data_IF_893655926430
#
_entry.id   IF_893655926430
#
_cell.length_a   1.000
_cell.length_b   1.000
_cell.length_c   1.000
_cell.angle_alpha   90.00
_cell.angle_beta   90.00
_cell.angle_gamma   90.00
#
_symmetry.space_group_name_H-M   'P 1'
#
loop_
_entity.id
_entity.type
_entity.pdbx_description
1 polymer ?
#
# COMPACT_ATOMS: atom_id res chain seq x y z
N UNK A 1 6.00 10.03 35.45
CA UNK A 1 5.05 9.34 34.47
C UNK A 1 5.44 9.16 33.04
N UNK A 2 5.72 8.43 32.68
CA UNK A 2 6.62 8.69 31.10
C UNK A 2 5.87 8.02 30.20
N UNK A 3 4.88 8.81 29.45
CA UNK A 3 3.63 8.29 28.43
C UNK A 3 4.48 7.34 27.53
N UNK A 4 4.25 6.22 27.19
CA UNK A 4 4.72 5.16 26.25
C UNK A 4 4.98 6.07 24.82
N UNK A 5 5.88 5.36 24.52
CA UNK A 5 6.15 5.84 23.21
C UNK A 5 5.94 4.47 22.06
N UNK A 6 5.41 5.18 20.70
CA UNK A 6 4.82 4.21 19.91
C UNK A 6 5.69 3.16 19.20
N UNK A 7 6.94 3.15 19.89
CA UNK A 7 7.97 2.00 19.23
C UNK A 7 7.95 1.11 19.87
N UNK A 8 7.80 1.25 21.54
CA UNK A 8 7.72 -0.24 22.06
C UNK A 8 6.34 -1.12 22.27
N UNK A 9 5.37 -1.57 20.81
CA UNK A 9 4.79 -2.55 20.87
C UNK A 9 5.11 -3.66 19.66
N UNK A 10 5.71 -3.62 19.12
CA UNK A 10 6.32 -4.98 18.66
C UNK A 10 6.52 -6.42 19.23
N UNK A 11 5.92 -7.43 19.19
CA UNK A 11 5.73 -8.75 19.69
C UNK A 11 6.78 -9.18 18.45
N UNK A 12 7.78 -9.48 19.04
CA UNK A 12 9.30 -10.05 18.71
C UNK A 12 8.19 -11.32 18.68
N UNK A 13 7.76 -12.08 18.00
CA UNK A 13 7.10 -13.47 17.93
C UNK A 13 7.79 -15.16 17.00
N UNK A 14 8.49 -16.10 18.02
CA UNK A 14 9.01 -16.99 17.91
C UNK A 14 7.40 -18.26 17.13
N UNK A 15 8.11 -18.97 15.65
CA UNK A 15 7.20 -19.76 15.00
C UNK A 15 6.34 -20.37 15.32
N UNK A 16 4.75 -20.67 14.94
CA UNK A 16 3.96 -21.62 15.58
C UNK A 16 4.40 -23.09 15.78
N UNK A 17 5.32 -23.30 14.59
CA UNK A 17 5.68 -24.77 14.41
C UNK A 17 6.78 -24.86 15.74
N UNK A 18 7.05 -24.32 16.47
CA UNK A 18 8.04 -24.66 17.68
C UNK A 18 6.83 -24.68 18.79
N UNK A 19 5.66 -24.10 18.48
CA UNK A 19 5.33 -23.87 19.71
C UNK A 19 3.95 -24.93 20.05
N UNK A 20 3.62 -25.62 18.85
CA UNK A 20 2.63 -27.06 18.82
C UNK A 20 3.33 -27.84 19.26
N UNK A 21 4.93 -28.30 19.62
CA UNK A 21 5.33 -29.53 20.12
C UNK A 21 6.07 -29.64 21.53
N UNK A 22 5.35 -28.47 22.39
CA UNK A 22 5.58 -28.33 23.60
C UNK A 22 4.07 -27.98 24.70
N UNK A 23 3.79 -28.60 25.29
CA UNK A 23 2.73 -28.86 26.44
C UNK A 23 2.53 -27.82 27.02
N UNK A 24 3.44 -26.87 27.67
CA UNK A 24 3.10 -25.78 28.49
C UNK A 24 4.13 -24.59 28.29
N UNK A 25 2.87 -23.40 27.82
CA UNK A 25 3.55 -21.93 27.84
C UNK A 25 3.93 -21.34 29.26
N UNK A 26 4.75 -21.07 30.05
CA UNK A 26 5.44 -20.89 31.53
C UNK A 26 6.73 -19.34 30.51
N UNK A 27 5.68 -18.28 30.28
CA UNK A 27 6.31 -17.41 29.80
C UNK A 27 5.85 -15.92 29.87
N UNK A 28 4.66 -16.09 30.72
CA UNK A 28 3.50 -14.64 30.56
C UNK A 28 3.66 -14.61 32.18
N UNK A 29 3.87 -13.66 33.14
CA UNK A 29 3.45 -14.15 34.44
C UNK A 29 2.28 -13.04 35.07
N UNK A 30 1.48 -13.57 36.16
CA UNK A 30 0.25 -13.01 36.50
C UNK A 30 -0.74 -12.71 35.95
N UNK A 31 -2.30 -13.44 35.82
CA UNK A 31 -3.12 -13.44 35.13
C UNK A 31 -3.17 -13.56 33.97
N UNK A 32 -3.95 -14.57 33.25
CA UNK A 32 -3.95 -15.31 31.78
C UNK A 32 -4.68 -14.00 31.14
N UNK A 33 -4.18 -12.89 30.74
CA UNK A 33 -4.92 -12.10 29.38
C UNK A 33 -5.97 -12.92 28.69
N UNK A 34 -7.11 -12.39 28.48
CA UNK A 34 -8.04 -13.35 28.15
C UNK A 34 -7.86 -12.93 26.34
N UNK A 35 -8.44 -13.84 25.42
CA UNK A 35 -8.21 -13.74 24.12
C UNK A 35 -8.20 -12.15 23.64
N UNK A 36 -9.98 -11.53 23.90
CA UNK A 36 -9.82 -9.80 23.05
C UNK A 36 -9.36 -9.17 24.07
N UNK A 37 -7.86 -9.42 24.91
CA UNK A 37 -7.60 -8.37 25.46
C UNK A 37 -6.07 -8.45 24.86
N UNK A 38 -5.86 -9.60 24.92
CA UNK A 38 -4.63 -9.99 23.46
C UNK A 38 -4.15 -9.39 22.49
N UNK A 39 -5.81 -9.63 21.42
CA UNK A 39 -6.22 -9.36 20.22
C UNK A 39 -5.84 -7.69 20.15
N UNK A 40 -6.31 -6.84 21.31
CA UNK A 40 -6.58 -5.28 21.01
C UNK A 40 -5.11 -4.93 21.12
N UNK A 41 -3.82 -5.70 21.49
CA UNK A 41 -2.63 -4.95 21.44
C UNK A 41 -2.14 -5.08 20.21
N UNK A 42 -2.35 -5.15 19.17
CA UNK A 42 -1.95 -4.98 17.86
C UNK A 42 -3.71 -4.47 17.31
N UNK A 43 -3.31 -3.66 16.19
CA UNK A 43 -3.81 -3.20 15.19
C UNK A 43 -3.32 -3.46 13.50
N UNK A 44 -2.70 -4.25 13.82
CA UNK A 44 -1.94 -5.58 12.49
C UNK A 44 -2.91 -6.70 12.36
N UNK A 45 -3.64 -6.85 11.07
CA UNK A 45 -4.22 -8.34 10.76
C UNK A 45 -3.34 -9.48 10.77
N UNK A 46 -1.97 -9.08 10.22
CA UNK A 46 -1.22 -10.61 10.91
C UNK A 46 -0.83 -11.11 12.13
N UNK A 47 -0.74 -10.03 12.88
CA UNK A 47 -0.28 -10.24 13.97
C UNK A 47 -1.46 -10.59 15.13
N UNK A 48 -2.42 -10.28 14.89
CA UNK A 48 -4.22 -10.46 15.36
C UNK A 48 -4.48 -12.19 15.09
N UNK A 49 -3.93 -12.19 13.88
CA UNK A 49 -4.27 -14.05 13.02
C UNK A 49 -3.22 -14.48 13.66
N UNK A 50 -1.79 -14.22 14.46
CA UNK A 50 -0.72 -15.27 14.67
C UNK A 50 -1.38 -15.51 16.35
N UNK A 51 -2.10 -14.51 16.82
CA UNK A 51 -2.83 -14.75 17.96
C UNK A 51 -4.28 -15.48 18.59
N UNK A 52 -5.14 -15.12 16.81
CA UNK A 52 -5.45 -16.17 17.52
C UNK A 52 -5.19 -17.48 16.80
N UNK A 53 -4.16 -17.73 16.17
CA UNK A 53 -3.95 -18.60 15.82
C UNK A 53 -3.63 -19.68 16.57
N UNK A 54 -2.54 -19.07 17.60
CA UNK A 54 -2.42 -19.85 18.93
C UNK A 54 -3.32 -20.56 19.63
N UNK A 55 -4.57 -19.58 19.78
CA UNK A 55 -5.73 -19.43 20.69
C UNK A 55 -6.36 -20.90 19.87
N UNK A 56 -6.73 -20.69 18.62
CA UNK A 56 -7.04 -21.95 17.59
C UNK A 56 -6.81 -23.40 18.04
N UNK A 57 -5.25 -23.46 17.30
CA UNK A 57 -4.57 -24.53 17.99
C UNK A 57 -4.44 -25.04 19.09
N UNK A 58 -5.20 -24.70 20.44
CA UNK A 58 -5.32 -24.99 21.68
C UNK A 58 -6.44 -26.33 21.36
N UNK A 59 -7.61 -25.95 20.32
CA UNK A 59 -8.32 -26.78 20.12
C UNK A 59 -8.31 -27.64 18.99
N UNK A 60 -8.06 -27.35 17.69
CA UNK A 60 -7.94 -28.11 17.39
C UNK A 60 -5.81 -27.93 16.37
N UNK A 61 -5.35 -29.16 16.56
CA UNK A 61 -4.33 -29.01 15.60
C UNK A 61 -4.44 -28.57 14.05
N UNK A 62 -4.08 -26.99 14.08
CA UNK A 62 -4.32 -26.95 12.56
C UNK A 62 -3.14 -26.50 11.34
N UNK A 63 -2.90 -26.91 10.12
CA UNK A 63 -2.51 -26.80 9.60
C UNK A 63 -2.10 -25.72 9.08
N UNK A 64 -2.72 -25.48 8.62
CA UNK A 64 -3.36 -23.34 8.05
C UNK A 64 -4.65 -22.89 8.77
N UNK A 65 -4.45 -21.55 9.01
CA UNK A 65 -5.38 -20.24 8.79
C UNK A 65 -4.93 -19.51 8.12
N UNK A 66 -5.81 -19.22 6.88
CA UNK A 66 -5.93 -18.37 6.45
C UNK A 66 -7.18 -17.25 6.84
N UNK A 67 -7.19 -15.95 6.98
CA UNK A 67 -8.21 -15.11 6.55
C UNK A 67 -8.35 -14.07 5.45
N UNK A 68 -9.63 -14.47 5.02
CA UNK A 68 -9.80 -13.11 4.21
C UNK A 68 -10.59 -11.78 4.53
N UNK A 69 -9.89 -10.79 4.08
CA UNK A 69 -10.91 -9.78 4.07
C UNK A 69 -11.47 -8.88 2.89
N UNK A 70 -11.60 -8.14 2.82
CA UNK A 70 -11.92 -6.97 1.91
C UNK A 70 -10.79 -6.17 1.36
N UNK A 71 -9.61 -5.91 2.83
CA UNK A 71 -8.56 -5.23 2.10
C UNK A 71 -7.04 -6.20 1.76
N UNK A 72 -7.33 -7.65 1.78
CA UNK A 72 -6.20 -8.61 1.95
C UNK A 72 -6.64 -9.53 2.57
N UNK A 73 -5.78 -10.83 1.63
CA UNK A 73 -5.43 -12.41 2.52
C UNK A 73 -4.21 -11.64 3.58
N UNK A 74 -4.63 -12.80 4.51
CA UNK A 74 -3.56 -12.94 5.62
C UNK A 74 -3.56 -14.74 6.12
N UNK A 75 -1.99 -15.10 5.96
CA UNK A 75 -1.97 -16.36 6.44
C UNK A 75 -0.99 -16.77 7.54
N UNK A 76 -1.55 -17.45 8.72
CA UNK A 76 -1.37 -17.36 9.99
C UNK A 76 0.59 -18.14 9.52
N UNK A 77 1.16 -17.51 10.63
CA UNK A 77 2.89 -17.67 10.05
C UNK A 77 2.77 -19.78 10.32
N UNK A 78 4.07 -20.43 9.91
CA UNK A 78 4.08 -21.96 9.74
C UNK A 78 2.58 -22.40 9.18
N UNK A 79 1.99 -21.81 8.15
CA UNK A 79 1.11 -22.77 8.08
C UNK A 79 1.03 -23.57 6.40
N UNK A 80 0.80 -24.76 6.42
CA UNK A 80 0.89 -25.56 5.73
C UNK A 80 -0.65 -26.52 5.38
N UNK A 81 -0.45 -27.14 4.02
CA UNK A 81 -1.68 -27.89 3.23
C UNK A 81 -2.32 -29.05 4.06
N UNK A 82 -3.46 -28.72 5.00
CA UNK A 82 -4.04 -29.59 5.23
C UNK A 82 -5.45 -30.84 4.53
N UNK A 83 -5.48 -32.18 5.00
CA UNK A 83 -6.55 -32.71 4.31
C UNK A 83 -7.75 -32.36 4.26
N UNK A 84 -7.99 -32.07 5.56
CA UNK A 84 -9.68 -31.56 5.85
C UNK A 84 -9.71 -30.04 6.08
N UNK A 85 -10.53 -29.33 4.86
CA UNK A 85 -11.08 -27.93 5.24
C UNK A 85 -12.26 -27.63 5.90
N UNK A 86 -12.07 -26.41 6.89
CA UNK A 86 -13.37 -25.80 7.41
C UNK A 86 -13.46 -23.91 7.00
N UNK A 87 -14.75 -23.70 7.11
CA UNK A 87 -15.00 -22.43 6.81
C UNK A 87 -15.95 -21.50 7.44
N UNK A 88 -15.52 -20.67 8.31
CA UNK A 88 -16.26 -19.78 8.61
C UNK A 88 -16.59 -18.20 8.20
N UNK A 89 -17.49 -17.70 8.57
CA UNK A 89 -17.52 -16.11 7.92
C UNK A 89 -17.73 -15.21 9.40
N UNK A 90 -16.68 -14.12 9.62
CA UNK A 90 -17.18 -13.35 10.46
C UNK A 90 -17.96 -12.62 10.05
N UNK A 91 -19.53 -12.37 10.83
CA UNK A 91 -20.07 -11.30 10.60
C UNK A 91 -20.58 -10.63 11.90
N UNK A 92 -20.82 -9.44 12.02
CA UNK A 92 -21.24 -8.24 12.78
C UNK A 92 -22.26 -6.91 12.55
N UNK A 93 -23.00 -7.22 13.14
CA UNK A 93 -24.29 -6.38 12.51
C UNK A 93 -24.78 -6.16 10.94
N UNK A 94 -24.62 -7.66 10.61
CA UNK A 94 -25.05 -7.46 9.29
C UNK A 94 -24.17 -7.42 7.94
N UNK A 95 -23.00 -7.03 8.80
CA UNK A 95 -21.83 -6.92 8.01
C UNK A 95 -20.82 -7.95 7.71
N UNK A 96 -20.46 -8.62 6.63
CA UNK A 96 -19.51 -9.47 6.68
C UNK A 96 -17.73 -8.53 6.79
N UNK A 97 -16.93 -9.37 7.89
CA UNK A 97 -15.56 -8.77 8.26
C UNK A 97 -15.17 -9.38 7.51
N UNK A 98 -14.72 -10.81 7.64
CA UNK A 98 -13.55 -12.12 7.07
C UNK A 98 -14.03 -12.69 6.72
N UNK A 99 -13.57 -14.01 5.96
CA UNK A 99 -13.90 -15.14 5.79
C UNK A 99 -12.79 -16.31 6.44
N UNK A 100 -12.85 -16.94 7.40
CA UNK A 100 -11.59 -17.95 7.78
C UNK A 100 -11.80 -19.26 7.57
N UNK A 101 -9.88 -19.60 6.38
CA UNK A 101 -10.13 -21.34 5.74
C UNK A 101 -9.13 -21.11 7.03
N UNK A 102 -9.93 -22.52 7.85
CA UNK A 102 -8.88 -23.68 8.16
C UNK A 102 -8.61 -24.82 7.65
N UNK A 103 -7.86 -25.40 7.65
CA UNK A 103 -6.85 -26.58 7.37
C UNK A 103 -6.42 -27.53 9.03
N UNK A 104 -6.99 -28.96 8.62
CA UNK A 104 -6.38 -30.20 9.71
C UNK A 104 -5.88 -30.95 9.14
N UNK A 105 -5.19 -32.21 9.70
CA UNK A 105 -5.68 -33.28 9.14
C UNK A 105 -6.73 -34.32 10.45
N UNK A 106 -7.35 -33.61 11.16
CA UNK A 106 -8.51 -33.91 11.99
C UNK A 106 -9.67 -33.24 11.70
N UNK A 107 -10.78 -33.90 11.68
CA UNK A 107 -11.73 -33.51 11.25
C UNK A 107 -12.51 -32.76 12.07
N UNK A 108 -13.32 -31.81 11.54
CA UNK A 108 -14.08 -30.70 12.21
C UNK A 108 -15.43 -30.82 12.58
N UNK A 109 -15.35 -31.77 13.58
CA UNK A 109 -16.71 -32.03 14.49
C UNK A 109 -16.77 -30.60 14.93
N UNK A 110 -18.74 -31.17 15.25
CA UNK A 110 -20.01 -30.06 15.55
C UNK A 110 -19.03 -29.40 17.04
N UNK A 111 -18.69 -30.11 17.62
CA UNK A 111 -17.69 -29.46 19.19
C UNK A 111 -16.57 -28.84 18.70
N UNK A 112 -16.04 -29.21 17.70
CA UNK A 112 -14.64 -28.27 17.67
C UNK A 112 -15.24 -27.40 16.71
N UNK A 113 -16.20 -27.76 15.76
CA UNK A 113 -16.65 -25.68 15.56
C UNK A 113 -17.20 -25.06 16.56
N UNK A 114 -18.08 -25.01 17.14
CA UNK A 114 -18.72 -24.32 18.44
C UNK A 114 -17.48 -24.02 18.68
N UNK A 115 -16.27 -24.49 19.27
CA UNK A 115 -15.21 -23.76 20.27
C UNK A 115 -14.57 -22.83 19.31
N UNK A 116 -14.18 -23.11 17.76
CA UNK A 116 -14.03 -22.08 16.99
C UNK A 116 -14.79 -21.24 17.44
N UNK A 117 -16.00 -21.24 16.51
CA UNK A 117 -16.89 -20.02 17.08
C UNK A 117 -16.73 -19.51 18.13
N UNK A 118 -16.84 -19.88 19.29
CA UNK A 118 -16.46 -19.20 20.55
C UNK A 118 -15.37 -18.60 20.50
N UNK A 119 -14.04 -18.80 19.88
CA UNK A 119 -12.74 -17.61 19.54
C UNK A 119 -12.97 -16.95 18.57
N UNK A 120 -13.43 -17.01 17.38
CA UNK A 120 -14.27 -16.60 16.48
C UNK A 120 -14.98 -15.06 17.07
N UNK A 121 -15.84 -15.22 17.85
CA UNK A 121 -16.69 -14.40 18.14
C UNK A 121 -15.92 -13.44 19.41
N UNK A 122 -14.62 -13.92 19.61
CA UNK A 122 -14.02 -13.12 21.08
C UNK A 122 -12.94 -11.80 19.88
N UNK A 123 -12.78 -12.21 18.51
CA UNK A 123 -12.03 -11.53 17.24
C UNK A 123 -12.85 -10.16 16.85
N UNK A 124 -14.10 -10.63 16.71
CA UNK A 124 -14.92 -9.22 16.15
C UNK A 124 -14.91 -8.41 15.89
N UNK A 125 -14.59 -7.59 17.29
CA UNK A 125 -14.72 -6.05 17.53
C UNK A 125 -13.02 -5.97 17.42
N UNK A 126 -12.10 -6.01 18.09
CA UNK A 126 -10.50 -6.42 17.57
C UNK A 126 -10.33 -6.57 15.77
N UNK A 127 -10.95 -7.24 15.50
CA UNK A 127 -10.77 -7.21 14.37
C UNK A 127 -11.87 -5.99 13.24
N UNK A 128 -13.00 -5.44 13.53
CA UNK A 128 -13.67 -4.96 13.44
C UNK A 128 -12.37 -3.69 13.62
N UNK A 129 -12.21 -3.09 14.62
CA UNK A 129 -11.24 -1.95 14.55
C UNK A 129 -9.71 -2.05 13.95
N UNK A 130 -9.17 -2.93 13.94
CA UNK A 130 -7.91 -2.65 12.86
C UNK A 130 -8.63 -2.88 11.40
N UNK A 131 -9.79 -3.44 10.88
CA UNK A 131 -10.46 -2.81 9.29
C UNK A 131 -10.17 -1.85 9.30
N UNK A 132 -11.13 -1.15 10.36
CA UNK A 132 -11.29 0.70 10.11
C UNK A 132 -9.53 1.20 10.14
N UNK A 133 -8.83 0.89 10.99
CA UNK A 133 -7.93 1.25 11.20
C UNK A 133 -7.12 1.66 9.45
N UNK A 134 -7.20 0.29 9.29
CA UNK A 134 -6.76 0.02 7.98
C UNK A 134 -7.18 0.98 6.77
N UNK A 135 -8.59 0.77 6.81
CA UNK A 135 -8.99 1.50 5.65
C UNK A 135 -8.65 3.47 5.90
N UNK A 136 -9.05 3.31 7.59
CA UNK A 136 -8.40 5.14 7.26
C UNK A 136 -6.96 4.86 6.83
N UNK A 137 -5.80 4.47 7.44
CA UNK A 137 -4.81 4.49 6.39
C UNK A 137 -4.49 4.65 5.06
N UNK A 138 -5.72 3.49 4.72
CA UNK A 138 -5.41 3.70 3.39
C UNK A 138 -6.08 5.05 2.50
N UNK A 139 -7.67 5.57 3.42
CA UNK A 139 -7.58 7.02 3.03
C UNK A 139 -6.40 7.85 3.12
N UNK A 140 -5.43 7.66 4.04
CA UNK A 140 -4.64 8.74 4.26
C UNK A 140 -3.70 8.66 3.63
N UNK A 141 -3.76 7.61 2.44
CA UNK A 141 -2.74 7.71 1.59
C UNK A 141 -3.00 7.84 -0.04
N UNK A 142 -4.03 8.77 0.35
CA UNK A 142 -4.76 9.18 -1.01
C UNK A 142 -4.89 10.60 -0.96
N UNK A 143 -4.68 11.55 -2.32
CA UNK A 143 -4.70 13.06 -2.12
C UNK A 143 -6.35 12.84 -2.24
N UNK A 144 -7.29 13.64 -1.03
CA UNK A 144 -8.72 14.17 -1.24
C UNK A 144 -9.10 14.55 -2.30
N UNK A 145 -8.64 15.76 -3.33
CA UNK A 145 -8.84 15.72 -4.62
C UNK A 145 -8.96 15.41 -5.68
N UNK A 146 -7.41 14.76 -6.03
CA UNK A 146 -7.37 14.14 -7.25
C UNK A 146 -7.69 12.46 -7.32
N UNK A 147 -7.68 11.56 -6.08
CA UNK A 147 -8.03 10.38 -5.62
C UNK A 147 -6.53 9.80 -6.04
N UNK A 148 -5.60 10.14 -6.55
CA UNK A 148 -4.11 9.43 -6.54
C UNK A 148 -3.52 9.19 -5.30
N UNK A 149 -2.42 8.54 -5.65
CA UNK A 149 -1.78 7.98 -4.47
C UNK A 149 -1.49 9.73 -3.62
N UNK A 150 -1.01 10.24 -2.21
CA UNK A 150 -0.39 11.17 -1.84
C UNK A 150 0.88 10.82 -1.68
N UNK A 151 1.77 12.31 -1.15
CA UNK A 151 3.52 12.29 -0.94
C UNK A 151 3.78 11.10 -0.39
N UNK A 152 2.79 10.48 0.99
CA UNK A 152 3.38 9.46 2.25
C UNK A 152 3.17 8.41 1.01
N UNK A 153 2.33 8.06 0.48
CA UNK A 153 2.39 6.61 -0.58
C UNK A 153 3.51 6.89 -1.64
N UNK A 154 3.42 7.97 -2.42
CA UNK A 154 4.70 7.80 -3.32
C UNK A 154 5.75 7.54 -2.71
N UNK A 155 6.11 7.98 -1.43
CA UNK A 155 7.71 8.36 -0.62
C UNK A 155 7.73 6.44 -0.11
N UNK A 156 6.28 5.50 0.08
CA UNK A 156 6.52 4.57 0.86
C UNK A 156 6.71 3.22 -0.85
N UNK A 157 5.71 3.88 -1.92
CA UNK A 157 5.66 2.63 -2.84
C UNK A 157 6.93 2.75 -3.70
N UNK A 158 7.83 4.26 -3.87
CA UNK A 158 8.85 4.72 -4.86
C UNK A 158 10.16 3.76 -4.30
N UNK A 159 10.37 3.79 -2.88
CA UNK A 159 11.36 3.19 -1.81
C UNK A 159 11.47 1.80 -2.29
N UNK A 160 10.32 1.02 -1.96
CA UNK A 160 10.02 -0.31 -2.29
C UNK A 160 9.94 -0.89 -3.87
N UNK A 161 9.81 0.23 -4.17
CA UNK A 161 9.94 -0.64 -6.14
C UNK A 161 11.37 -0.54 -6.44
N UNK A 162 12.31 0.50 -6.69
CA UNK A 162 13.78 0.36 -6.48
C UNK A 162 14.40 -0.04 -5.60
N UNK A 163 14.04 -0.84 -4.82
CA UNK A 163 14.68 -2.32 -3.79
C UNK A 163 14.44 -2.88 -4.53
N UNK A 164 13.09 -3.52 -4.80
CA UNK A 164 12.58 -4.17 -5.71
C UNK A 164 13.30 -4.64 -7.01
N UNK A 165 13.50 -3.89 -7.38
CA UNK A 165 13.67 -3.21 -9.11
C UNK A 165 15.28 -4.11 -8.92
N UNK A 166 16.08 -3.42 -7.84
CA UNK A 166 17.60 -3.77 -7.79
C UNK A 166 17.96 -4.79 -7.17
N UNK A 167 17.10 -5.49 -6.39
CA UNK A 167 17.12 -7.47 -5.87
C UNK A 167 16.74 -8.02 -7.32
N UNK A 168 15.74 -7.51 -7.97
CA UNK A 168 15.50 -8.65 -8.80
C UNK A 168 15.69 -8.06 -10.28
N UNK A 169 16.61 -7.01 -10.42
CA UNK A 169 17.67 -6.73 -11.60
C UNK A 169 17.00 -6.10 -12.71
N UNK A 170 15.57 -6.21 -12.14
CA UNK A 170 14.58 -5.22 -13.46
C UNK A 170 14.57 -3.52 -13.64
N UNK A 171 13.80 -3.25 -14.74
CA UNK A 171 13.83 -1.52 -14.83
C UNK A 171 12.68 -1.39 -14.09
N UNK A 172 13.44 -0.05 -13.70
CA UNK A 172 12.05 0.77 -12.99
C UNK A 172 12.43 1.87 -13.33
N UNK A 173 11.47 3.10 -13.95
CA UNK A 173 11.58 4.66 -14.05
C UNK A 173 10.81 5.41 -13.41
N UNK A 174 11.17 6.49 -13.33
CA UNK A 174 10.36 7.57 -12.48
C UNK A 174 10.20 8.75 -13.56
N UNK A 175 9.25 9.05 -13.58
CA UNK A 175 8.52 10.45 -14.00
C UNK A 175 7.97 11.59 -12.95
N UNK A 176 8.74 12.49 -13.23
CA UNK A 176 8.27 13.50 -12.19
C UNK A 176 7.78 14.87 -13.30
N UNK A 177 5.99 15.36 -12.47
CA UNK A 177 5.76 16.18 -13.80
C UNK A 177 4.89 17.40 -12.64
N UNK A 178 5.21 18.76 -13.71
CA UNK A 178 4.93 19.73 -12.99
C UNK A 178 4.29 20.75 -13.99
N UNK A 179 3.01 21.45 -13.33
CA UNK A 179 1.81 21.78 -14.13
C UNK A 179 2.44 23.42 -14.67
N UNK A 180 2.84 23.35 -15.99
CA UNK A 180 3.08 24.97 -15.96
C UNK A 180 2.06 26.30 -16.16
N UNK A 181 2.33 27.60 -15.89
CA UNK A 181 1.05 28.20 -15.46
C UNK A 181 -0.20 27.99 -14.28
N UNK A 182 0.61 27.15 -13.85
CA UNK A 182 -0.69 26.99 -12.29
C UNK A 182 -1.16 27.84 -11.81
N UNK A 183 -0.13 28.51 -11.24
CA UNK A 183 -0.11 29.34 -10.56
C UNK A 183 -0.95 31.35 -10.92
N UNK A 184 -0.60 31.10 -12.23
CA UNK A 184 -1.11 31.87 -12.91
C UNK A 184 -2.86 31.44 -12.84
N UNK A 185 -3.31 30.51 -13.40
CA UNK A 185 -5.22 30.15 -13.25
C UNK A 185 -5.44 30.22 -12.06
N UNK A 186 -4.94 29.95 -10.50
CA UNK A 186 -5.23 30.37 -9.66
C UNK A 186 -5.31 31.77 -9.16
N UNK A 187 -4.31 32.74 -9.51
CA UNK A 187 -4.22 34.12 -9.30
C UNK A 187 -5.49 34.69 -10.31
N UNK A 188 -5.61 34.15 -11.46
CA UNK A 188 -6.82 35.35 -12.20
C UNK A 188 -8.22 34.18 -12.27
N UNK A 189 -8.10 33.04 -12.04
CA UNK A 189 -9.61 32.83 -11.61
C UNK A 189 -10.36 32.08 -10.76
N UNK A 190 -9.42 32.12 -9.23
CA UNK A 190 -9.58 31.83 -7.96
C UNK A 190 -8.92 30.24 -8.01
N UNK A 191 -8.56 29.54 -6.77
CA UNK A 191 -8.57 28.22 -6.01
C UNK A 191 -9.25 27.45 -6.93
N UNK A 192 -11.09 27.45 -7.15
CA UNK A 192 -11.88 26.77 -7.98
C UNK A 192 -11.45 26.41 -8.76
N UNK A 193 -11.04 27.09 -9.63
CA UNK A 193 -10.42 26.99 -11.15
C UNK A 193 -9.27 25.69 -11.15
N UNK A 194 -8.55 26.38 -10.38
CA UNK A 194 -7.41 25.57 -10.01
C UNK A 194 -7.49 24.16 -9.74
N UNK A 195 -8.63 23.63 -8.57
CA UNK A 195 -8.99 22.57 -8.29
C UNK A 195 -9.58 21.81 -9.25
N UNK A 196 -10.31 22.61 -10.54
CA UNK A 196 -10.49 21.80 -11.80
C UNK A 196 -9.31 21.33 -12.67
N UNK A 197 -8.33 22.17 -12.79
CA UNK A 197 -7.83 21.95 -13.62
C UNK A 197 -6.51 20.51 -12.66
N UNK A 198 -6.26 20.44 -11.78
CA UNK A 198 -6.03 19.34 -10.59
C UNK A 198 -6.29 17.90 -11.03
N UNK A 199 -7.84 18.42 -11.06
CA UNK A 199 -8.63 17.16 -11.36
C UNK A 199 -8.54 16.56 -12.82
N UNK A 200 -8.72 17.51 -13.65
CA UNK A 200 -9.01 16.70 -15.04
C UNK A 200 -7.33 16.68 -15.61
N UNK A 201 -5.95 16.85 -14.52
CA UNK A 201 -4.91 16.52 -14.85
C UNK A 201 -4.40 14.45 -14.55
N UNK A 202 -5.16 14.73 -13.57
CA UNK A 202 -5.35 13.50 -12.94
C UNK A 202 -6.58 12.63 -13.38
N UNK A 203 -7.37 12.95 -13.81
CA UNK A 203 -7.75 11.95 -14.81
C UNK A 203 -7.66 11.69 -16.56
N UNK A 204 -6.54 12.72 -17.12
CA UNK A 204 -5.90 12.69 -18.30
C UNK A 204 -4.68 11.13 -18.03
N UNK A 205 -4.22 11.44 -16.86
CA UNK A 205 -2.97 10.81 -16.21
C UNK A 205 -3.62 9.57 -15.94
N UNK A 206 -4.87 8.94 -15.77
CA UNK A 206 -5.36 7.43 -15.21
C UNK A 206 -5.90 6.87 -16.35
N UNK A 207 -6.43 7.66 -17.27
CA UNK A 207 -6.77 7.27 -18.38
C UNK A 207 -5.72 6.86 -20.06
N UNK A 208 -4.40 7.68 -19.15
CA UNK A 208 -3.11 7.39 -20.06
C UNK A 208 -2.59 5.96 -19.45
N UNK A 209 -2.73 5.82 -18.42
CA UNK A 209 -1.96 5.15 -17.48
C UNK A 209 -2.30 3.39 -17.95
N UNK A 210 -1.20 2.36 -17.20
CA UNK A 210 -2.26 1.09 -17.01
C UNK A 210 -2.81 1.16 -15.47
N UNK A 211 -3.86 0.17 -14.87
CA UNK A 211 -3.80 0.24 -13.51
C UNK A 211 -2.74 -0.30 -12.72
N UNK A 212 -1.75 -0.92 -13.55
CA UNK A 212 -0.10 -1.41 -13.10
C UNK A 212 0.68 -0.17 -12.56
N UNK A 213 0.54 1.01 -12.98
CA UNK A 213 1.66 1.96 -12.59
C UNK A 213 0.69 2.87 -11.49
N UNK A 214 1.79 3.23 -10.75
CA UNK A 214 1.64 4.05 -9.61
C UNK A 214 1.77 5.64 -9.56
N UNK A 215 0.48 6.10 -9.47
CA UNK A 215 0.25 7.91 -9.89
C UNK A 215 0.41 8.48 -8.42
N UNK A 216 0.80 9.36 -7.99
CA UNK A 216 0.70 10.08 -7.27
C UNK A 216 0.86 11.72 -8.03
N UNK A 217 0.48 12.68 -6.56
CA UNK A 217 0.03 14.07 -6.35
C UNK A 217 0.76 13.73 -4.89
N UNK A 218 1.92 14.31 -4.78
CA UNK A 218 3.04 14.30 -4.06
C UNK A 218 2.88 15.93 -3.90
N UNK A 219 3.24 17.08 -4.44
CA UNK A 219 2.97 18.42 -3.77
C UNK A 219 1.71 19.19 -4.62
N UNK A 220 2.15 20.26 -4.73
CA UNK A 220 0.48 20.99 -4.72
C UNK A 220 0.34 21.40 -6.39
N UNK A 221 1.15 20.90 -7.29
CA UNK A 221 0.74 20.71 -8.82
C UNK A 221 1.87 19.78 -9.56
N UNK A 222 2.09 19.29 -8.00
CA UNK A 222 3.54 18.48 -8.38
C UNK A 222 2.96 16.94 -8.60
N UNK A 223 3.39 16.34 -9.95
CA UNK A 223 2.91 14.64 -9.85
C UNK A 223 4.02 13.58 -10.02
N UNK A 224 4.07 12.46 -9.74
CA UNK A 224 5.04 11.56 -9.80
C UNK A 224 4.14 10.13 -10.34
N UNK A 225 4.84 8.98 -11.43
CA UNK A 225 4.89 8.05 -11.79
C UNK A 225 6.17 6.96 -11.60
N UNK A 226 5.23 6.12 -10.88
CA UNK A 226 6.70 4.76 -10.98
C UNK A 226 6.25 3.73 -11.96
N UNK A 227 7.54 3.98 -12.83
CA UNK A 227 6.71 2.53 -13.88
C UNK A 227 7.68 1.35 -13.40
N UNK A 228 7.24 0.30 -13.36
CA UNK A 228 7.98 -1.21 -12.99
C UNK A 228 8.30 -1.85 -14.23
N UNK A 229 8.70 -2.63 -14.77
CA UNK A 229 9.13 -3.70 -15.82
C UNK A 229 9.32 -2.84 -17.35
N UNK A 230 9.74 -1.30 -17.06
CA UNK A 230 9.42 -0.72 -18.30
C UNK A 230 11.04 -0.54 -18.78
N UNK A 231 11.52 -0.73 -19.66
CA UNK A 231 12.68 -0.25 -20.53
C UNK A 231 12.76 1.37 -20.66
N UNK A 232 13.80 2.11 -21.13
CA UNK A 232 14.08 3.25 -21.23
C UNK A 232 13.05 4.33 -22.49
N UNK A 233 12.88 3.30 -23.52
CA UNK A 233 12.10 3.96 -24.51
C UNK A 233 10.63 3.91 -24.17
N UNK A 234 9.84 2.63 -23.50
CA UNK A 234 8.80 2.57 -23.26
C UNK A 234 8.05 3.64 -21.95
N UNK A 235 9.34 4.13 -21.01
CA UNK A 235 9.07 4.99 -20.35
C UNK A 235 8.89 6.66 -20.93
N UNK A 236 10.03 6.53 -21.88
CA UNK A 236 10.01 7.75 -22.50
C UNK A 236 8.26 7.97 -23.25
N UNK A 237 8.20 7.00 -24.35
CA UNK A 237 7.09 7.04 -24.67
C UNK A 237 5.84 7.56 -23.48
N UNK A 238 5.57 6.90 -22.58
CA UNK A 238 4.72 7.25 -21.55
C UNK A 238 5.12 8.83 -21.24
N UNK A 239 5.97 9.46 -20.84
CA UNK A 239 6.16 10.21 -20.44
C UNK A 239 5.56 11.52 -21.54
N UNK A 240 6.14 11.00 -22.59
CA UNK A 240 5.51 11.92 -23.75
C UNK A 240 4.02 11.38 -24.23
N UNK A 241 3.34 10.86 -23.59
CA UNK A 241 1.95 10.32 -23.70
C UNK A 241 1.18 11.89 -22.56
N UNK A 242 1.64 11.44 -21.46
CA UNK A 242 1.12 11.97 -20.07
C UNK A 242 1.20 13.34 -20.70
N UNK A 243 2.27 13.98 -20.80
CA UNK A 243 2.72 15.54 -20.93
C UNK A 243 1.47 15.97 -22.45
N UNK A 244 0.96 14.91 -23.47
CA UNK A 244 0.60 15.04 -24.05
C UNK A 244 -1.21 15.43 -24.23
N UNK A 245 -1.46 13.90 -23.60
CA UNK A 245 -2.67 13.77 -23.09
C UNK A 245 -3.11 15.39 -22.22
N UNK A 246 -2.37 15.58 -21.02
CA UNK A 246 -2.44 16.79 -20.23
C UNK A 246 -3.38 18.21 -21.66
N UNK A 247 -2.20 18.42 -21.74
CA UNK A 247 -2.20 19.94 -23.16
C UNK A 247 -3.27 19.63 -23.61
N UNK A 248 -3.80 18.29 -24.01
CA UNK A 248 -5.05 18.36 -24.92
C UNK A 248 -5.95 18.40 -24.39
N UNK A 249 -6.22 17.98 -22.98
CA UNK A 249 -7.05 17.74 -21.77
C UNK A 249 -8.18 19.75 -21.85
N UNK A 250 -9.56 19.48 -22.45
CA UNK A 250 -10.35 20.60 -22.38
C UNK A 250 -10.17 21.74 -21.22
N UNK A 251 -10.53 21.35 -19.88
CA UNK A 251 -10.07 21.97 -18.99
C UNK A 251 -8.83 22.48 -18.96
N UNK A 252 -7.84 21.77 -19.08
CA UNK A 252 -5.99 22.80 -19.40
C UNK A 252 -6.03 23.29 -20.39
N UNK A 253 -6.73 23.09 -21.37
CA UNK A 253 -6.50 24.19 -22.18
C UNK A 253 -7.41 25.11 -22.09
N UNK A 254 -8.68 25.18 -21.69
CA UNK A 254 -9.31 26.55 -21.43
C UNK A 254 -8.09 27.34 -20.47
N UNK A 255 -7.95 26.63 -19.65
CA UNK A 255 -6.77 27.53 -18.96
C UNK A 255 -5.49 27.68 -19.27
N UNK A 256 -5.28 27.48 -20.03
CA UNK A 256 -4.18 27.90 -20.73
C UNK A 256 -2.65 26.90 -19.84
N UNK A 257 -2.78 26.05 -19.29
CA UNK A 257 -2.22 25.19 -18.25
C UNK A 257 -1.32 24.03 -19.29
N UNK A 258 -0.01 23.58 -19.67
CA UNK A 258 0.31 22.75 -19.65
C UNK A 258 1.19 21.99 -18.78
N UNK A 259 2.00 21.04 -19.20
CA UNK A 259 2.76 20.30 -18.20
C UNK A 259 4.25 19.83 -19.12
N UNK A 260 4.86 20.09 -18.12
CA UNK A 260 6.64 19.56 -18.22
C UNK A 260 7.02 18.32 -17.27
N UNK A 261 7.91 17.55 -17.95
CA UNK A 261 8.18 16.24 -17.37
C UNK A 261 9.65 15.71 -17.08
N UNK A 262 10.03 15.11 -15.89
CA UNK A 262 11.72 15.02 -15.89
C UNK A 262 11.54 13.36 -15.97
N UNK A 263 11.80 12.94 -16.64
CA UNK A 263 12.04 11.29 -16.45
C UNK A 263 13.63 10.68 -15.92
N UNK A 264 13.95 9.68 -15.23
CA UNK A 264 14.70 9.38 -15.09
C UNK A 264 14.45 7.49 -15.22
N UNK A 265 15.62 6.99 -15.50
CA UNK A 265 15.82 5.77 -15.36
C UNK A 265 16.81 5.00 -14.54
N UNK A 266 15.97 4.27 -13.64
CA UNK A 266 17.30 3.54 -12.90
C UNK A 266 18.18 3.06 -12.76
N UNK A 267 19.38 3.23 -12.92
CA UNK A 267 20.58 2.58 -12.83
C UNK A 267 21.13 1.04 -11.76
N UNK A 268 21.94 0.12 -12.16
CA UNK A 268 22.06 0.00 -11.26
C UNK A 268 22.54 0.20 -10.06
N UNK A 269 22.31 -0.55 -8.70
CA UNK A 269 22.84 -0.10 -7.63
C UNK A 269 22.43 1.08 -7.52
N UNK A 270 21.67 1.54 -7.80
CA UNK A 270 21.19 3.37 -7.61
C UNK A 270 20.07 3.17 -6.43
N UNK A 271 20.52 4.42 -5.28
CA UNK A 271 19.26 4.40 -4.68
C UNK A 271 18.49 5.22 -5.32
N UNK A 272 16.79 5.59 -4.33
CA UNK A 272 15.65 6.16 -4.64
C UNK A 272 16.42 7.40 -4.38
N UNK A 273 16.63 8.10 -3.62
CA UNK A 273 17.26 9.41 -3.70
C UNK A 273 17.92 10.13 -5.34
N UNK A 274 18.95 9.30 -5.26
CA UNK A 274 19.66 9.60 -6.56
C UNK A 274 19.19 9.82 -8.15
N UNK A 275 18.00 8.62 -8.34
CA UNK A 275 16.70 8.25 -8.74
C UNK A 275 15.79 9.86 -9.15
N UNK A 276 14.92 10.19 -8.01
CA UNK A 276 14.54 10.81 -7.60
C UNK A 276 15.08 12.74 -8.18
N UNK A 277 16.64 12.84 -7.46
CA UNK A 277 17.29 13.77 -8.12
C UNK A 277 17.30 13.99 -9.15
N UNK A 278 18.02 12.82 -10.62
CA UNK A 278 17.83 12.76 -11.65
C UNK A 278 16.92 13.22 -12.38
N UNK A 279 15.46 12.81 -12.32
CA UNK A 279 14.46 13.08 -12.48
C UNK A 279 14.00 14.60 -12.65
N UNK A 280 14.31 14.92 -11.78
CA UNK A 280 13.85 16.67 -10.86
C UNK A 280 15.19 17.70 -11.49
N UNK A 281 16.04 17.02 -11.77
CA UNK A 281 17.01 17.67 -12.33
C UNK A 281 16.67 17.99 -14.00
N UNK A 282 15.58 16.59 -14.56
CA UNK A 282 15.56 16.75 -15.78
C UNK A 282 14.16 17.46 -16.09
N UNK A 283 13.67 17.35 -14.88
CA UNK A 283 12.33 18.16 -14.50
C UNK A 283 12.48 19.68 -15.05
N UNK A 284 13.74 20.20 -14.00
CA UNK A 284 14.12 21.68 -14.07
C UNK A 284 14.77 22.03 -15.24
N UNK A 285 15.19 21.06 -16.36
CA UNK A 285 16.00 21.52 -17.45
C UNK A 285 14.29 21.67 -18.57
N UNK A 286 13.16 20.49 -18.30
CA UNK A 286 12.08 21.17 -19.41
C UNK A 286 11.76 22.17 -19.05
N UNK A 287 11.54 23.00 -17.74
CA UNK A 287 10.24 24.31 -17.31
C UNK A 287 11.45 25.10 -17.86
N UNK A 288 13.25 25.02 -18.17
CA UNK A 288 14.07 26.20 -18.32
C UNK A 288 13.97 25.88 -19.95
N UNK A 289 14.29 24.76 -20.57
CA UNK A 289 13.48 24.71 -21.98
C UNK A 289 12.56 25.82 -22.92
N UNK A 290 11.73 26.52 -22.27
CA UNK A 290 10.34 26.57 -22.28
C UNK A 290 9.16 26.02 -22.41
N UNK A 291 9.20 25.32 -21.48
CA UNK A 291 8.10 24.35 -20.93
C UNK A 291 7.54 23.07 -21.83
N UNK A 292 6.45 22.79 -21.33
CA UNK A 292 5.38 22.08 -22.12
C UNK A 292 6.47 21.27 -22.82
N UNK A 293 7.58 20.21 -21.96
CA UNK A 293 8.04 19.57 -22.33
C UNK A 293 8.56 18.70 -21.42
N UNK A 294 8.96 17.08 -22.41
CA UNK A 294 9.71 16.36 -21.51
C UNK A 294 11.19 16.00 -21.79
N UNK A 295 11.88 15.97 -20.71
CA UNK A 295 13.27 15.93 -20.53
C UNK A 295 13.81 14.32 -19.66
N UNK A 296 14.84 13.28 -20.64
CA UNK A 296 15.21 12.58 -19.80
C UNK A 296 16.28 12.67 -19.27
N UNK A 297 16.86 12.18 -18.30
CA UNK A 297 18.12 12.42 -17.58
C UNK A 297 18.83 11.40 -17.90
N UNK A 298 20.30 11.49 -18.28
CA UNK A 298 21.44 10.94 -18.76
C UNK A 298 21.41 10.13 -17.98
N UNK A 299 21.85 8.78 -18.26
CA UNK A 299 22.97 8.02 -17.74
C UNK A 299 24.13 7.99 -17.57
N UNK A 300 24.83 9.32 -16.37
CA UNK A 300 25.92 9.08 -16.55
C UNK A 300 27.21 7.97 -15.94
N UNK A 301 27.56 6.84 -17.07
CA UNK A 301 28.62 5.79 -16.52
C UNK A 301 29.69 6.52 -15.19
N UNK A 302 29.19 5.75 -14.28
CA UNK A 302 30.36 6.27 -13.18
C UNK A 302 31.36 5.09 -14.04
#
# INVERSE_FOLDING_TARGET
MELFGLQDMTLSGTSYAGITSQPHWSGLSSEPATLPELLQTSLDLADQLQIFSMAAGKVLPLRSIQLQTAVGKYLAPGSEHGSVEHRSVLMLNDQCLAELHYQSEHAFTPMIQHQLWQLERQWLYPLRNTLVVVRLQQLALKDSLTGLGNRRNFDDQFERAVQLANRRKQACALILLDLDNFKHTNDNFGHPAGDDVLIAVAEAMRQTLRVSDCLFRFGGDEFAVVLTSEDALAAELVAHRLVKAINQHHICSRFAVTASAGLAQLAPHQTSALLFNRADEALSQAKQAGKNAVKVALLNQA
#
